data_IF_692432557424
#
_entry.id   IF_692432557424
#
_cell.length_a   1.000
_cell.length_b   1.000
_cell.length_c   1.000
_cell.angle_alpha   90.00
_cell.angle_beta   90.00
_cell.angle_gamma   90.00
#
_symmetry.space_group_name_H-M   'P 1'
#
loop_
_entity.id
_entity.type
_entity.pdbx_description
1 polymer ?
#
# COMPACT_ATOMS: atom_id res chain seq x y z
N UNK A 1 4.26 -15.86 41.94
CA UNK A 1 3.67 -15.19 43.13
C UNK A 1 4.86 -13.78 43.12
N UNK A 2 4.82 -13.08 43.51
CA UNK A 2 6.09 -12.02 44.46
C UNK A 2 6.40 -11.87 45.32
N UNK A 3 7.91 -12.25 45.40
CA UNK A 3 8.51 -11.99 46.87
C UNK A 3 9.18 -10.65 47.15
N UNK A 4 9.64 -10.24 48.32
CA UNK A 4 10.43 -8.65 48.41
C UNK A 4 10.78 -9.01 49.28
N UNK A 5 12.10 -9.25 49.03
CA UNK A 5 13.22 -8.93 50.24
C UNK A 5 14.08 -7.08 50.35
N UNK A 6 14.76 -6.80 51.80
CA UNK A 6 15.71 -6.30 51.78
C UNK A 6 16.97 -6.53 50.97
N UNK A 7 17.45 -5.22 50.66
CA UNK A 7 18.83 -5.43 50.40
C UNK A 7 20.03 -4.49 50.91
N UNK A 8 20.15 -3.68 51.86
CA UNK A 8 21.23 -3.06 52.33
C UNK A 8 19.96 -2.11 52.77
N UNK A 9 19.87 -0.83 52.26
CA UNK A 9 19.28 0.26 52.72
C UNK A 9 17.54 0.13 51.33
N UNK A 10 17.39 -0.52 50.84
CA UNK A 10 16.72 -0.49 49.72
C UNK A 10 15.61 -1.81 49.94
N UNK A 11 14.66 -2.13 48.67
CA UNK A 11 13.96 -3.33 48.80
C UNK A 11 13.70 -3.58 47.84
N UNK A 12 13.71 -4.79 47.07
CA UNK A 12 13.67 -5.52 45.44
C UNK A 12 12.53 -6.36 45.92
N UNK A 13 12.29 -6.27 44.69
CA UNK A 13 10.81 -7.75 44.10
C UNK A 13 11.68 -8.49 43.24
N UNK A 14 11.13 -9.81 43.63
CA UNK A 14 11.21 -11.23 42.65
C UNK A 14 9.97 -11.53 42.23
N UNK A 15 10.39 -12.05 40.76
CA UNK A 15 9.36 -12.74 40.17
C UNK A 15 9.76 -13.48 39.60
N UNK A 16 9.27 -15.07 39.83
CA UNK A 16 9.34 -16.49 38.98
C UNK A 16 9.24 -15.96 37.21
N UNK A 17 9.67 -16.01 36.61
CA UNK A 17 9.59 -16.26 34.91
C UNK A 17 9.64 -17.37 34.61
N UNK A 18 8.99 -17.75 33.34
CA UNK A 18 9.32 -19.03 32.76
C UNK A 18 10.29 -19.52 32.44
N UNK A 19 10.61 -20.82 32.93
CA UNK A 19 12.01 -21.40 32.70
C UNK A 19 12.63 -22.17 31.36
N UNK A 20 13.39 -21.59 31.29
CA UNK A 20 14.00 -22.05 29.68
C UNK A 20 15.22 -23.36 30.29
N UNK A 21 15.07 -24.50 29.43
CA UNK A 21 16.02 -25.62 29.62
C UNK A 21 16.28 -25.94 30.89
N UNK A 22 15.00 -25.92 32.07
CA UNK A 22 14.43 -26.44 33.37
C UNK A 22 15.20 -25.74 34.48
N UNK A 23 15.52 -24.30 34.23
CA UNK A 23 16.11 -23.58 35.05
C UNK A 23 15.19 -22.44 35.48
N UNK A 24 15.17 -21.97 36.76
CA UNK A 24 14.53 -21.24 37.12
C UNK A 24 14.96 -20.17 36.77
N UNK A 25 14.47 -19.51 36.08
CA UNK A 25 14.48 -17.75 35.83
C UNK A 25 13.88 -16.33 36.87
N UNK A 26 14.31 -15.33 37.11
CA UNK A 26 13.69 -14.47 37.81
C UNK A 26 13.72 -13.06 37.00
N UNK A 27 12.69 -12.57 37.23
CA UNK A 27 12.52 -10.80 37.03
C UNK A 27 12.54 -10.20 38.86
N UNK A 28 14.17 -9.69 38.53
CA UNK A 28 14.70 -8.58 39.77
C UNK A 28 14.00 -7.05 39.53
N UNK A 29 14.26 -6.15 40.62
CA UNK A 29 14.07 -4.75 40.25
C UNK A 29 14.05 -4.76 41.81
N UNK A 30 15.08 -3.52 41.84
CA UNK A 30 15.69 -2.86 43.01
C UNK A 30 15.49 -1.55 43.01
N UNK A 31 15.79 -0.63 44.87
CA UNK A 31 15.58 0.50 44.86
C UNK A 31 14.49 1.18 45.05
N UNK A 32 14.11 0.44 45.75
CA UNK A 32 12.36 0.58 46.57
C UNK A 32 12.63 1.02 47.49
N UNK A 33 12.36 2.53 48.33
CA UNK A 33 12.07 2.96 49.54
C UNK A 33 11.87 1.83 50.94
N UNK A 34 10.45 1.51 50.37
CA UNK A 34 9.39 0.80 51.21
C UNK A 34 9.29 -0.76 51.02
N UNK A 35 9.12 -1.83 51.81
CA UNK A 35 8.67 -2.99 51.28
C UNK A 35 6.79 -2.57 50.42
N UNK A 36 6.58 -1.86 51.11
CA UNK A 36 4.69 -1.71 49.94
C UNK A 36 5.10 -1.09 49.21
N UNK A 37 5.66 0.04 48.88
CA UNK A 37 6.12 -0.17 46.94
C UNK A 37 7.03 -1.27 46.39
N UNK A 38 7.57 -1.74 47.07
CA UNK A 38 8.02 -2.98 46.34
C UNK A 38 7.35 -4.17 46.25
N UNK A 39 6.45 -4.38 46.94
CA UNK A 39 5.54 -5.17 46.40
C UNK A 39 4.08 -4.48 45.96
N UNK A 40 4.10 -3.45 45.74
CA UNK A 40 2.59 -3.10 44.96
C UNK A 40 3.55 -2.86 43.52
N UNK A 41 5.02 -2.86 42.85
CA UNK A 41 5.57 -2.84 41.90
C UNK A 41 5.97 -3.61 41.69
N UNK A 42 6.12 -4.77 42.56
CA UNK A 42 5.85 -6.00 41.99
C UNK A 42 4.81 -7.03 41.63
N UNK A 43 3.71 -6.96 42.34
CA UNK A 43 2.25 -6.77 42.16
C UNK A 43 2.01 -6.34 40.57
N UNK A 44 2.33 -5.37 39.84
CA UNK A 44 2.15 -4.66 38.64
C UNK A 44 3.25 -5.37 37.50
N UNK A 45 4.24 -5.37 38.06
CA UNK A 45 4.49 -6.17 37.23
C UNK A 45 4.43 -7.54 37.03
N UNK A 46 4.31 -8.36 38.32
CA UNK A 46 3.60 -9.98 38.01
C UNK A 46 2.23 -10.52 36.90
N UNK A 47 1.39 -8.98 37.34
CA UNK A 47 0.41 -8.89 35.96
C UNK A 47 0.61 -8.54 34.79
N UNK A 48 1.64 -7.86 34.90
CA UNK A 48 2.07 -7.40 33.41
C UNK A 48 2.68 -9.16 32.93
N UNK A 49 3.37 -9.45 33.41
CA UNK A 49 4.10 -11.03 33.06
C UNK A 49 3.01 -12.08 32.64
N UNK A 50 2.35 -12.01 33.56
CA UNK A 50 1.33 -13.23 34.19
C UNK A 50 0.38 -12.88 32.11
N UNK A 51 -0.09 -11.60 31.88
CA UNK A 51 -1.01 -11.39 30.86
C UNK A 51 -0.41 -11.29 29.57
N UNK A 52 0.84 -11.21 29.75
CA UNK A 52 1.55 -10.21 28.30
C UNK A 52 3.43 -11.00 28.27
N UNK A 53 3.29 -11.60 29.22
CA UNK A 53 5.04 -12.22 29.18
C UNK A 53 5.90 -11.11 29.10
N UNK A 54 7.09 -11.61 28.83
CA UNK A 54 8.45 -10.76 29.27
C UNK A 54 8.11 -8.99 29.15
N UNK A 55 8.47 -8.32 30.04
CA UNK A 55 7.96 -7.17 29.34
C UNK A 55 8.71 -6.69 28.27
N UNK A 56 7.63 -6.04 27.15
CA UNK A 56 8.13 -5.48 25.95
C UNK A 56 9.02 -3.88 26.33
N UNK A 57 10.33 -4.13 25.80
CA UNK A 57 11.25 -3.01 25.99
C UNK A 57 10.83 -1.66 25.06
N UNK A 58 9.65 -1.64 24.32
CA UNK A 58 9.46 -1.34 22.85
C UNK A 58 8.42 -0.02 23.64
N UNK A 59 8.04 -0.28 24.45
CA UNK A 59 6.50 0.74 25.19
C UNK A 59 7.08 1.77 25.23
N UNK A 60 8.44 2.06 25.91
CA UNK A 60 8.78 3.57 25.53
C UNK A 60 9.34 4.46 24.25
N UNK A 61 9.02 3.89 22.90
CA UNK A 61 9.48 4.36 21.81
C UNK A 61 8.48 5.07 21.35
N UNK A 62 9.03 6.27 20.31
CA UNK A 62 8.04 7.41 19.94
C UNK A 62 7.21 6.66 18.86
N UNK A 63 5.91 8.04 19.11
CA UNK A 63 5.23 6.98 17.96
C UNK A 63 5.80 7.04 16.77
N UNK A 64 6.88 7.89 16.62
CA UNK A 64 7.38 7.91 14.92
C UNK A 64 8.04 6.93 14.44
N UNK A 65 8.90 6.18 15.65
CA UNK A 65 9.71 5.22 15.34
C UNK A 65 8.36 3.88 15.23
N UNK A 66 7.67 3.89 16.35
CA UNK A 66 6.55 2.74 15.98
C UNK A 66 5.71 2.77 14.53
N UNK A 67 5.28 3.89 14.02
CA UNK A 67 4.80 3.87 12.56
C UNK A 67 5.74 3.32 11.77
N UNK A 68 7.21 3.91 11.85
CA UNK A 68 8.15 3.52 10.56
C UNK A 68 8.32 1.24 11.13
N UNK A 69 7.98 1.14 12.48
CA UNK A 69 8.48 -0.30 12.53
C UNK A 69 7.40 -1.09 11.74
N UNK A 70 5.78 -0.54 12.47
CA UNK A 70 4.75 -0.75 11.92
C UNK A 70 4.46 -1.19 10.26
N UNK A 71 5.49 -0.52 9.63
CA UNK A 71 5.03 -1.04 8.13
C UNK A 71 6.37 -1.44 7.83
N UNK A 72 7.15 -1.83 8.58
CA UNK A 72 8.39 -2.66 8.19
C UNK A 72 8.25 -4.08 8.26
N UNK A 73 7.48 -4.05 9.52
CA UNK A 73 7.09 -5.73 10.36
C UNK A 73 6.00 -6.21 9.95
N UNK A 74 4.56 -5.35 9.34
CA UNK A 74 3.42 -5.61 9.05
C UNK A 74 3.35 -5.50 7.99
N UNK A 75 3.09 -3.94 7.37
CA UNK A 75 2.52 -3.59 6.23
C UNK A 75 3.35 -4.07 5.03
N UNK A 76 4.40 -3.89 5.11
CA UNK A 76 5.04 -4.29 3.90
C UNK A 76 5.17 -5.74 3.16
N UNK A 77 4.25 -6.82 4.63
CA UNK A 77 4.13 -8.32 4.23
C UNK A 77 2.70 -8.61 3.80
N UNK A 78 1.82 -7.86 4.35
CA UNK A 78 0.73 -7.99 4.35
C UNK A 78 -1.01 -6.81 3.72
N UNK A 79 -0.04 -5.98 2.79
CA UNK A 79 -0.77 -4.49 2.27
C UNK A 79 0.09 -4.76 0.67
N UNK A 80 -0.94 -4.54 0.41
CA UNK A 80 -0.28 -3.78 -1.39
C UNK A 80 0.32 -3.10 -1.06
N UNK A 81 1.05 -2.43 -2.30
CA UNK A 81 1.86 -1.45 -2.57
C UNK A 81 1.47 -0.17 -2.56
N UNK A 82 -0.04 0.15 -2.74
CA UNK A 82 -0.51 1.05 -3.06
C UNK A 82 -0.98 1.35 -1.91
N UNK A 83 -1.14 0.50 -1.20
CA UNK A 83 -2.30 0.65 0.03
C UNK A 83 -0.86 1.93 1.03
N UNK A 84 0.34 0.20 0.82
CA UNK A 84 1.89 1.16 1.56
C UNK A 84 2.06 2.42 1.03
N UNK A 85 1.71 2.89 0.23
CA UNK A 85 2.29 4.55 -0.57
C UNK A 85 1.22 5.39 0.38
N UNK A 86 0.18 5.28 0.53
CA UNK A 86 -0.81 6.03 1.01
C UNK A 86 -0.28 6.44 2.45
N UNK A 87 -0.57 5.10 3.02
CA UNK A 87 0.09 5.17 4.26
C UNK A 87 1.60 6.28 4.88
N UNK A 88 2.08 5.59 3.93
CA UNK A 88 3.49 6.52 4.12
C UNK A 88 3.14 8.30 3.94
N UNK A 89 2.09 8.37 3.04
CA UNK A 89 2.25 9.63 2.87
C UNK A 89 1.29 10.03 4.57
N UNK A 90 0.33 9.37 4.59
CA UNK A 90 -0.39 9.39 5.92
C UNK A 90 0.62 10.11 6.66
N UNK A 91 1.33 9.18 7.09
CA UNK A 91 2.06 9.25 8.36
C UNK A 91 3.44 10.24 8.18
N UNK A 92 3.49 10.47 6.56
CA UNK A 92 4.85 11.58 6.74
C UNK A 92 4.27 13.17 6.75
N UNK A 93 2.74 13.23 6.36
CA UNK A 93 2.27 14.78 6.05
C UNK A 93 1.46 14.85 7.75
N UNK A 94 0.68 13.59 8.03
CA UNK A 94 0.16 13.65 9.09
C UNK A 94 0.58 13.56 10.09
N UNK A 95 0.55 12.06 10.57
CA UNK A 95 0.77 11.61 11.80
C UNK A 95 2.04 12.26 12.51
N UNK A 96 3.22 11.52 11.82
CA UNK A 96 4.40 12.12 12.23
C UNK A 96 4.83 13.92 12.85
N UNK A 97 4.25 14.60 12.23
CA UNK A 97 4.65 16.03 12.65
C UNK A 97 3.91 16.15 13.45
N UNK A 98 2.59 15.56 14.38
CA UNK A 98 1.74 15.64 14.85
C UNK A 98 1.54 15.24 16.12
N UNK A 99 1.80 13.96 16.06
CA UNK A 99 1.20 12.97 17.11
C UNK A 99 2.96 12.07 17.27
N UNK A 100 4.07 12.34 16.04
CA UNK A 100 5.33 11.41 16.39
C UNK A 100 6.03 11.63 17.74
N UNK A 101 6.25 12.92 18.50
CA UNK A 101 6.60 13.43 19.55
C UNK A 101 6.46 12.43 20.45
N UNK A 102 4.48 11.90 21.00
CA UNK A 102 4.43 11.37 21.93
C UNK A 102 4.95 10.01 22.06
N UNK A 103 5.51 9.34 23.10
CA UNK A 103 5.59 7.69 23.16
C UNK A 103 3.82 6.97 23.30
N UNK A 104 4.75 5.75 22.50
CA UNK A 104 3.34 4.89 21.81
C UNK A 104 2.56 4.80 23.28
N UNK A 105 2.46 4.62 24.57
CA UNK A 105 2.38 4.34 25.59
C UNK A 105 1.27 5.83 26.07
N UNK A 106 1.57 6.92 25.40
CA UNK A 106 0.84 8.43 25.51
C UNK A 106 -0.52 8.43 24.68
N UNK A 107 -0.35 7.37 23.83
CA UNK A 107 -1.33 7.66 22.81
C UNK A 107 -2.64 7.29 23.24
N UNK A 108 -3.35 7.73 23.63
CA UNK A 108 -4.95 7.48 24.30
C UNK A 108 -5.79 8.51 23.19
N UNK A 109 -7.12 7.90 23.36
CA UNK A 109 -8.10 8.38 22.54
C UNK A 109 -8.52 9.82 22.31
N UNK A 110 -8.34 10.50 23.47
CA UNK A 110 -8.59 11.85 23.02
C UNK A 110 -7.74 12.82 22.60
N UNK A 111 -6.02 12.27 22.54
CA UNK A 111 -5.67 13.13 22.21
C UNK A 111 -5.52 12.68 19.95
N UNK A 112 -6.11 11.56 19.59
CA UNK A 112 -6.55 11.10 18.67
C UNK A 112 -7.88 11.59 18.32
N UNK A 113 -8.92 11.72 18.93
CA UNK A 113 -9.84 12.24 18.50
C UNK A 113 -9.44 13.55 18.35
N UNK A 114 -9.30 14.43 19.46
CA UNK A 114 -8.55 16.20 18.97
C UNK A 114 -8.10 16.17 17.69
N UNK A 115 -6.89 15.25 17.54
CA UNK A 115 -6.18 15.92 16.08
C UNK A 115 -7.10 14.95 14.69
N UNK A 116 -8.19 14.28 14.67
CA UNK A 116 -9.28 13.96 13.87
C UNK A 116 -9.84 15.52 13.93
N UNK A 117 -10.59 15.66 15.51
CA UNK A 117 -11.32 17.37 15.31
C UNK A 117 -10.49 18.55 14.40
N UNK A 118 -9.18 18.67 14.96
CA UNK A 118 -8.39 19.66 14.41
C UNK A 118 -8.26 19.38 13.10
N UNK A 119 -7.71 18.52 12.14
CA UNK A 119 -7.85 18.49 10.72
C UNK A 119 -8.95 18.25 9.96
N UNK A 120 -10.17 18.24 10.88
CA UNK A 120 -11.38 19.04 9.75
C UNK A 120 -11.82 19.97 10.20
N UNK A 121 -10.86 20.78 11.20
CA UNK A 121 -11.65 22.35 11.18
C UNK A 121 -10.86 23.00 10.41
N UNK A 122 -9.35 22.87 10.20
CA UNK A 122 -8.10 23.74 9.78
C UNK A 122 -7.91 22.97 8.68
N UNK A 123 -8.26 21.79 7.70
CA UNK A 123 -8.64 21.93 6.40
C UNK A 123 -9.44 21.47 5.59
N UNK A 124 -10.52 21.82 6.23
CA UNK A 124 -11.65 21.45 5.22
C UNK A 124 -11.50 20.06 4.16
N UNK A 125 -10.73 19.15 4.71
CA UNK A 125 -10.58 17.86 4.53
C UNK A 125 -11.89 16.95 3.77
N UNK A 126 -11.87 16.14 2.60
CA UNK A 126 -13.03 15.31 2.76
C UNK A 126 -13.56 14.52 3.77
N UNK A 127 -14.48 13.77 4.14
CA UNK A 127 -14.96 12.81 4.77
C UNK A 127 -14.23 11.76 4.64
N UNK A 128 -14.02 11.24 3.21
CA UNK A 128 -12.99 10.10 2.50
C UNK A 128 -11.62 10.10 2.97
N UNK A 129 -10.88 11.48 2.85
CA UNK A 129 -9.52 11.88 3.18
C UNK A 129 -9.32 11.55 4.64
N UNK A 130 -10.30 11.67 5.38
CA UNK A 130 -10.21 11.82 6.89
C UNK A 130 -10.48 10.44 7.24
N UNK A 131 -11.36 9.48 6.77
CA UNK A 131 -11.45 7.96 7.15
C UNK A 131 -9.92 7.17 6.53
N UNK A 132 -9.36 7.69 5.37
CA UNK A 132 -8.04 7.44 5.19
C UNK A 132 -7.17 7.15 6.36
N UNK A 133 -6.80 8.22 6.75
CA UNK A 133 -6.45 8.75 8.23
C UNK A 133 -6.70 7.91 9.39
N UNK A 134 -7.90 8.21 9.77
CA UNK A 134 -8.05 7.39 11.17
C UNK A 134 -8.48 5.68 10.85
N UNK A 135 -8.47 5.48 9.60
CA UNK A 135 -8.02 3.90 8.96
C UNK A 135 -6.51 3.10 9.47
N UNK A 136 -5.59 4.56 8.76
CA UNK A 136 -4.19 3.87 8.68
C UNK A 136 -4.04 4.03 10.35
N UNK A 137 -4.02 4.89 11.28
CA UNK A 137 -4.34 4.91 12.61
C UNK A 137 -4.98 3.78 13.44
N UNK A 138 -6.13 3.29 13.55
CA UNK A 138 -6.46 2.14 14.10
C UNK A 138 -5.93 1.23 13.34
N UNK A 139 -5.43 0.93 12.37
CA UNK A 139 -4.90 -0.31 11.82
C UNK A 139 -2.98 -0.79 12.65
N UNK A 140 -2.50 0.84 12.79
CA UNK A 140 -1.44 0.62 13.58
C UNK A 140 -1.56 0.16 14.65
N UNK A 141 -2.57 1.14 15.32
CA UNK A 141 -3.03 0.71 17.66
C UNK A 141 -3.50 -0.66 17.36
N UNK A 142 -3.91 -1.16 16.44
CA UNK A 142 -4.45 -2.42 16.17
C UNK A 142 -3.22 -3.26 16.18
N UNK A 143 -2.54 -3.52 15.18
CA UNK A 143 -1.12 -4.36 15.31
C UNK A 143 -0.52 -3.83 16.67
N UNK A 144 -0.27 -2.78 17.64
CA UNK A 144 0.67 -2.27 18.87
C UNK A 144 -0.40 -3.53 19.46
N UNK A 145 -1.51 -3.73 19.43
CA UNK A 145 -2.13 -4.16 20.74
C UNK A 145 -2.34 -5.78 20.75
N UNK A 146 -2.94 -6.19 19.52
CA UNK A 146 -2.99 -7.69 19.26
C UNK A 146 -2.22 -8.17 19.04
N UNK A 147 -1.30 -7.82 17.68
CA UNK A 147 -0.15 -8.80 17.23
C UNK A 147 0.76 -8.48 17.96
N UNK A 148 1.30 -7.40 18.98
CA UNK A 148 2.92 -6.81 18.91
C UNK A 148 2.71 -7.06 20.81
N UNK A 149 1.33 -6.46 21.25
CA UNK A 149 1.35 -6.48 22.83
C UNK A 149 2.52 -5.39 23.42
N UNK A 150 2.42 -4.05 22.47
CA UNK A 150 3.11 -3.08 22.90
C UNK A 150 2.50 -1.78 23.76
N UNK A 151 0.78 -2.05 23.32
CA UNK A 151 0.19 -1.23 24.42
C UNK A 151 -1.13 -2.21 24.42
N UNK A 152 -1.47 -2.33 25.99
CA UNK A 152 -2.68 -2.98 26.16
C UNK A 152 -4.06 -3.27 25.71
N UNK A 153 -4.52 -1.96 25.05
CA UNK A 153 -5.99 -1.47 24.53
C UNK A 153 -5.59 -0.84 23.31
N UNK A 154 -6.58 -0.58 22.19
CA UNK A 154 -6.85 0.51 21.25
C UNK A 154 -7.29 1.19 21.52
N UNK A 155 -6.38 2.70 21.44
CA UNK A 155 -6.75 3.79 21.95
C UNK A 155 -7.59 4.06 21.06
N UNK A 156 -7.79 4.17 19.46
CA UNK A 156 -8.43 4.13 18.38
C UNK A 156 -10.05 3.47 18.55
N UNK A 157 -10.13 2.88 19.02
CA UNK A 157 -11.14 1.98 18.56
C UNK A 157 -12.50 2.51 18.57
N UNK A 158 -12.64 3.62 19.66
CA UNK A 158 -13.97 4.77 19.59
C UNK A 158 -13.94 5.59 19.11
N UNK A 159 -12.74 6.33 18.32
CA UNK A 159 -12.42 7.54 17.60
C UNK A 159 -13.39 7.57 16.57
N UNK A 160 -14.02 8.43 16.42
CA UNK A 160 -15.07 8.98 15.17
C UNK A 160 -14.62 10.17 14.02
N UNK A 161 -14.29 9.76 13.24
CA UNK A 161 -15.15 10.98 12.30
C UNK A 161 -16.06 12.25 12.86
N UNK A 162 -15.76 13.17 12.85
CA UNK A 162 -17.18 14.33 13.19
C UNK A 162 -18.27 13.86 11.82
N UNK A 163 -19.18 14.96 12.49
CA UNK A 163 -20.45 14.50 11.58
C UNK A 163 -20.38 15.71 10.13
N UNK A 164 -19.95 15.13 8.70
CA UNK A 164 -20.29 16.19 7.83
C UNK A 164 -21.71 16.55 7.66
N UNK A 165 -21.79 17.83 7.52
CA UNK A 165 -23.29 17.93 6.92
C UNK A 165 -23.47 17.10 5.48
N UNK A 166 -24.70 16.81 4.92
CA UNK A 166 -24.38 16.10 3.98
C UNK A 166 -24.42 17.31 2.73
N UNK A 167 -23.38 17.43 1.92
CA UNK A 167 -23.29 18.20 1.22
C UNK A 167 -23.79 17.16 0.12
N UNK A 168 -24.92 16.95 -0.98
CA UNK A 168 -24.65 16.25 -1.92
C UNK A 168 -23.84 16.57 -2.75
N UNK A 169 -23.17 15.83 -3.02
CA UNK A 169 -21.73 15.38 -3.91
C UNK A 169 -22.45 16.10 -5.25
N UNK A 170 -21.52 16.88 -6.06
CA UNK A 170 -21.83 16.93 -7.09
C UNK A 170 -22.88 15.27 -8.29
N UNK A 171 -23.51 15.48 -8.99
CA UNK A 171 -23.97 14.04 -9.57
C UNK A 171 -23.07 13.76 -10.34
N UNK A 172 -22.48 12.42 -10.31
CA UNK A 172 -21.55 11.86 -10.84
C UNK A 172 -22.09 11.72 -12.41
N UNK A 173 -20.80 12.89 -13.33
CA UNK A 173 -21.00 13.56 -14.65
C UNK A 173 -21.04 11.62 -15.17
N UNK A 174 -21.96 11.41 -15.92
CA UNK A 174 -22.57 10.91 -17.05
C UNK A 174 -22.08 11.41 -18.48
N UNK A 175 -20.67 10.75 -19.31
CA UNK A 175 -20.96 11.70 -20.31
C UNK A 175 -22.12 11.28 -21.65
N UNK A 176 -22.51 11.91 -22.09
CA UNK A 176 -23.48 11.72 -23.13
C UNK A 176 -22.41 11.45 -24.50
N UNK A 177 -23.27 10.44 -25.34
CA UNK A 177 -22.93 10.02 -26.90
C UNK A 177 -21.99 11.06 -27.52
N UNK A 178 -22.27 12.62 -27.67
CA UNK A 178 -21.39 13.56 -28.00
C UNK A 178 -20.23 14.07 -27.59
N UNK A 179 -20.20 14.11 -25.83
CA UNK A 179 -19.33 13.92 -25.50
C UNK A 179 -17.84 13.22 -25.90
N UNK A 180 -18.40 11.36 -25.73
CA UNK A 180 -17.19 10.64 -25.96
C UNK A 180 -16.79 10.95 -27.53
N UNK A 181 -17.55 11.13 -28.42
CA UNK A 181 -17.58 11.61 -29.92
C UNK A 181 -16.24 12.56 -29.80
N UNK A 182 -16.68 13.46 -28.93
CA UNK A 182 -15.70 14.98 -29.03
C UNK A 182 -14.47 13.96 -28.34
N UNK A 183 -14.54 13.41 -27.29
CA UNK A 183 -13.08 12.80 -26.59
C UNK A 183 -12.60 12.18 -27.76
N UNK A 184 -12.96 10.96 -28.31
CA UNK A 184 -12.37 10.44 -29.37
C UNK A 184 -11.50 11.13 -30.49
N UNK A 185 -12.05 12.44 -31.21
CA UNK A 185 -11.86 13.08 -32.08
C UNK A 185 -10.60 13.80 -31.69
N UNK A 186 -10.75 14.45 -30.48
CA UNK A 186 -9.51 15.21 -29.97
C UNK A 186 -8.35 14.32 -30.09
N UNK A 187 -8.03 12.96 -29.71
CA UNK A 187 -7.51 11.67 -29.71
C UNK A 187 -7.03 11.15 -30.97
N UNK A 188 -7.65 11.07 -31.97
CA UNK A 188 -7.69 10.42 -32.97
C UNK A 188 -6.05 9.83 -33.55
N UNK A 189 -5.64 11.71 -33.17
CA UNK A 189 -4.16 11.14 -33.55
C UNK A 189 -3.00 10.77 -33.05
N UNK A 190 -3.58 10.32 -31.80
CA UNK A 190 -3.09 9.59 -30.59
C UNK A 190 -3.25 8.19 -30.67
N UNK A 191 -2.89 6.81 -31.63
CA UNK A 191 -3.58 5.73 -31.48
C UNK A 191 -3.89 5.20 -30.04
N UNK A 192 -2.51 5.06 -29.69
CA UNK A 192 -2.75 4.32 -28.41
C UNK A 192 -3.69 5.14 -27.22
N UNK A 193 -3.70 6.37 -27.08
CA UNK A 193 -5.16 7.03 -26.57
C UNK A 193 -5.79 6.25 -26.90
N UNK A 194 -6.43 6.67 -28.01
CA UNK A 194 -7.56 6.71 -28.80
C UNK A 194 -8.12 5.47 -28.80
N UNK A 195 -7.52 4.22 -29.06
CA UNK A 195 -7.83 2.42 -28.80
C UNK A 195 -8.14 2.34 -27.15
N UNK A 196 -7.20 3.11 -26.67
CA UNK A 196 -7.60 2.65 -24.82
C UNK A 196 -8.41 3.09 -24.56
N UNK A 197 -8.78 4.92 -24.77
CA UNK A 197 -10.11 4.91 -24.35
C UNK A 197 -11.36 4.70 -25.37
N UNK A 198 -11.16 4.01 -26.06
CA UNK A 198 -11.93 2.95 -26.64
C UNK A 198 -12.66 1.82 -26.30
N UNK A 199 -11.46 1.01 -25.59
CA UNK A 199 -11.50 -0.10 -25.06
C UNK A 199 -12.19 0.30 -24.15
N UNK A 200 -11.55 1.07 -22.65
CA UNK A 200 -11.85 1.66 -21.28
C UNK A 200 -13.70 1.69 -22.06
N UNK A 201 -13.98 2.58 -22.81
CA UNK A 201 -15.53 2.73 -22.95
C UNK A 201 -16.50 1.28 -23.78
N UNK A 202 -16.21 0.90 -24.08
CA UNK A 202 -16.88 -0.53 -24.39
C UNK A 202 -16.81 -1.63 -23.62
N UNK A 203 -15.94 -1.93 -22.31
CA UNK A 203 -15.39 -3.23 -21.80
C UNK A 203 -15.90 -2.37 -20.28
N UNK A 204 -16.24 -1.12 -19.30
CA UNK A 204 -15.70 -0.58 -18.64
C UNK A 204 -14.60 -0.96 -17.42
N UNK A 205 -13.84 -1.49 -17.88
CA UNK A 205 -12.21 -1.41 -17.56
C UNK A 205 -11.47 -1.08 -16.76
N UNK A 206 -10.94 -0.89 -15.74
CA UNK A 206 -9.90 0.42 -15.11
C UNK A 206 -9.29 0.51 -15.90
N UNK A 207 -8.62 2.14 -15.83
CA UNK A 207 -7.36 2.15 -16.46
C UNK A 207 -6.38 1.70 -16.66
N UNK A 208 -5.76 1.01 -15.45
CA UNK A 208 -4.61 -0.44 -14.71
C UNK A 208 -4.66 -1.46 -15.57
N UNK A 209 -6.16 -2.12 -15.66
CA UNK A 209 -6.47 -3.16 -16.32
C UNK A 209 -6.18 -3.10 -17.89
N UNK A 210 -6.61 -1.54 -18.82
CA UNK A 210 -6.87 -1.31 -19.87
C UNK A 210 -5.35 -1.70 -20.29
N UNK A 211 -4.29 -0.54 -19.46
CA UNK A 211 -2.90 -0.58 -20.20
C UNK A 211 -2.21 -1.95 -19.76
N UNK A 212 -2.83 -2.75 -19.21
CA UNK A 212 -2.01 -4.20 -18.73
C UNK A 212 -2.22 -5.29 -19.38
N UNK A 213 -3.70 -5.13 -20.66
CA UNK A 213 -3.85 -5.90 -22.04
C UNK A 213 -2.70 -6.26 -22.90
N UNK A 214 -2.56 -7.50 -23.11
CA UNK A 214 -1.81 -7.96 -23.95
C UNK A 214 -2.31 -8.52 -25.53
N UNK A 215 -1.95 -8.59 -26.58
CA UNK A 215 -2.29 -9.30 -27.70
C UNK A 215 -3.14 -10.31 -27.46
N UNK A 216 -2.30 -10.90 -26.52
CA UNK A 216 -2.63 -12.60 -25.84
C UNK A 216 -3.75 -12.52 -25.05
N UNK A 217 -4.40 -11.20 -24.36
CA UNK A 217 -5.90 -11.21 -24.09
C UNK A 217 -7.18 -10.79 -25.04
N UNK A 218 -7.05 -11.33 -25.57
CA UNK A 218 -7.77 -10.54 -27.22
C UNK A 218 -8.04 -12.32 -27.84
N UNK A 219 -9.59 -12.71 -27.68
CA UNK A 219 -9.49 -14.04 -28.78
C UNK A 219 -10.59 -13.09 -29.90
N UNK A 220 -10.21 -12.96 -31.02
CA UNK A 220 -10.61 -12.35 -32.47
C UNK A 220 -11.86 -13.47 -32.67
N UNK A 221 -11.93 -14.69 -32.84
CA UNK A 221 -12.68 -15.72 -33.00
C UNK A 221 -13.72 -15.74 -32.70
N UNK A 222 -13.81 -15.93 -30.77
CA UNK A 222 -14.77 -15.65 -29.70
C UNK A 222 -15.06 -14.52 -29.51
N UNK A 223 -15.00 -13.60 -29.61
CA UNK A 223 -14.78 -12.14 -29.45
C UNK A 223 -14.59 -12.37 -27.94
N UNK A 224 -14.27 -12.50 -27.69
CA UNK A 224 -13.67 -12.26 -26.28
C UNK A 224 -12.09 -11.39 -25.69
N UNK A 225 -12.25 -10.96 -24.31
CA UNK A 225 -11.18 -10.00 -24.08
C UNK A 225 -11.13 -11.17 -22.19
N UNK A 226 -10.20 -11.25 -21.90
CA UNK A 226 -10.12 -11.73 -20.76
C UNK A 226 -8.77 -10.90 -19.39
N UNK A 227 -9.55 -10.33 -18.78
CA UNK A 227 -8.44 -9.49 -17.82
C UNK A 227 -8.07 -10.64 -16.76
N UNK A 228 -6.73 -10.39 -16.87
CA UNK A 228 -5.93 -11.59 -15.77
C UNK A 228 -5.47 -11.00 -14.82
N UNK A 229 -4.41 -9.19 -14.92
CA UNK A 229 -3.18 -8.80 -14.71
C UNK A 229 -3.90 -7.13 -14.67
N UNK A 230 -3.05 -6.60 -14.17
CA UNK A 230 -3.22 -4.77 -14.20
C UNK A 230 -1.97 -4.49 -14.12
N UNK A 231 -1.55 -3.15 -14.41
CA UNK A 231 -0.41 -2.14 -14.23
C UNK A 231 -0.13 -1.86 -13.29
N UNK A 232 1.04 -1.53 -12.61
CA UNK A 232 1.35 -0.92 -11.26
C UNK A 232 2.86 -0.17 -11.31
N UNK A 233 2.57 1.23 -10.66
CA UNK A 233 3.80 1.54 -11.26
C UNK A 233 4.82 1.69 -9.66
N UNK A 234 5.97 1.47 -9.56
CA UNK A 234 6.61 1.23 -8.33
C UNK A 234 7.74 1.64 -8.78
N UNK A 235 9.17 1.62 -7.66
CA UNK A 235 9.82 1.88 -8.03
C UNK A 235 11.18 0.68 -8.40
N UNK A 236 12.29 1.16 -8.52
CA UNK A 236 12.90 -0.28 -9.52
C UNK A 236 13.37 -1.46 -8.80
N UNK A 237 13.38 -1.14 -7.87
CA UNK A 237 13.19 -2.35 -6.30
C UNK A 237 12.05 -2.67 -5.80
N UNK A 238 10.81 -2.24 -6.85
CA UNK A 238 9.64 -2.96 -5.84
C UNK A 238 9.16 -2.33 -4.46
N UNK A 239 10.19 -1.39 -3.90
CA UNK A 239 9.85 -0.65 -2.47
C UNK A 239 9.17 0.50 -2.44
N UNK A 240 7.95 0.86 -1.80
CA UNK A 240 7.95 2.00 -1.56
C UNK A 240 8.80 3.09 -0.42
N UNK A 241 8.98 3.73 -0.99
CA UNK A 241 10.20 4.96 -0.67
C UNK A 241 9.54 5.93 0.73
N UNK A 242 9.99 5.46 1.78
CA UNK A 242 10.01 6.63 2.78
C UNK A 242 9.94 8.13 2.89
N UNK A 243 10.72 8.46 1.95
CA UNK A 243 11.28 9.97 1.80
C UNK A 243 11.09 10.31 0.51
N UNK A 244 11.50 11.20 -0.23
CA UNK A 244 11.44 11.88 -1.52
C UNK A 244 12.83 11.76 -1.04
N UNK A 245 13.27 11.48 -2.75
CA UNK A 245 14.17 11.17 -3.91
C UNK A 245 14.17 12.66 -4.39
N UNK A 246 15.55 13.45 -3.69
CA UNK A 246 15.46 14.42 -4.43
C UNK A 246 15.42 14.74 -5.71
N UNK A 247 14.69 15.90 -6.34
CA UNK A 247 14.18 16.20 -7.77
C UNK A 247 15.30 15.38 -8.62
N UNK A 248 15.40 14.30 -9.18
CA UNK A 248 16.05 13.78 -9.92
C UNK A 248 15.47 12.19 -10.73
N UNK A 249 15.65 11.98 -11.78
CA UNK A 249 15.28 11.43 -12.40
C UNK A 249 14.24 9.98 -11.66
N UNK A 250 12.47 10.11 -12.33
CA UNK A 250 11.77 8.81 -11.75
C UNK A 250 12.57 7.17 -11.66
N UNK A 251 12.88 6.58 -10.62
CA UNK A 251 13.64 5.51 -10.25
C UNK A 251 12.29 4.42 -10.30
N UNK A 252 11.32 5.03 -10.93
CA UNK A 252 9.98 4.13 -10.88
C UNK A 252 9.97 3.15 -12.47
N UNK A 253 9.26 2.45 -12.28
CA UNK A 253 9.12 1.36 -13.56
C UNK A 253 7.83 0.34 -13.41
N UNK A 254 7.26 -0.25 -14.66
CA UNK A 254 6.34 -0.79 -14.72
C UNK A 254 6.11 -2.01 -14.03
N UNK A 255 5.03 -2.62 -12.99
CA UNK A 255 5.32 -4.26 -12.81
C UNK A 255 3.60 -4.94 -13.11
N UNK A 256 3.61 -5.78 -13.30
CA UNK A 256 2.29 -6.79 -13.50
C UNK A 256 1.94 -6.85 -12.00
N UNK A 257 0.58 -6.65 -12.09
CA UNK A 257 -0.15 -6.59 -10.46
C UNK A 257 -1.35 -7.40 -10.44
N UNK A 258 -1.58 -8.02 -9.58
CA UNK A 258 -2.91 -8.80 -9.30
C UNK A 258 -4.34 -7.88 -9.57
N UNK A 259 -4.88 -9.04 -9.83
CA UNK A 259 -6.31 -7.78 -9.85
C UNK A 259 -6.65 -7.66 -8.51
N UNK A 260 -7.35 -6.45 -7.91
CA UNK A 260 -7.67 -5.99 -6.97
C UNK A 260 -8.79 -6.72 -5.98
N UNK A 261 -9.64 -8.26 -6.58
CA UNK A 261 -10.03 -9.32 -5.89
C UNK A 261 -10.27 -10.10 -7.01
N UNK A 262 -10.07 -11.52 -6.31
CA UNK A 262 -10.40 -12.39 -7.30
C UNK A 262 -11.31 -12.52 -8.55
N UNK A 263 -12.87 -11.88 -8.33
CA UNK A 263 -13.71 -12.04 -8.68
C UNK A 263 -13.07 -10.79 -10.43
N UNK A 264 -12.15 -9.72 -9.95
CA UNK A 264 -11.81 -9.41 -11.06
C UNK A 264 -10.70 -9.82 -11.78
N UNK A 265 -10.13 -10.97 -12.39
CA UNK A 265 -10.57 -11.96 -13.11
C UNK A 265 -11.58 -12.62 -13.93
N UNK A 266 -11.45 -12.07 -15.38
CA UNK A 266 -12.87 -12.00 -15.82
C UNK A 266 -12.42 -12.35 -17.41
N UNK A 267 -13.53 -12.90 -17.85
CA UNK A 267 -13.26 -12.91 -19.21
C UNK A 267 -14.96 -12.25 -19.79
N UNK A 268 -14.70 -11.06 -20.90
CA UNK A 268 -15.89 -10.59 -21.04
C UNK A 268 -16.53 -10.48 -22.51
N UNK A 269 -17.48 -10.86 -22.95
CA UNK A 269 -17.72 -10.74 -24.52
C UNK A 269 -17.41 -9.02 -25.17
N UNK A 270 -16.88 -9.09 -26.17
CA UNK A 270 -16.57 -7.87 -26.96
C UNK A 270 -17.44 -7.83 -28.03
N UNK A 271 -17.93 -6.87 -28.27
CA UNK A 271 -18.82 -6.65 -29.32
C UNK A 271 -18.15 -6.06 -30.94
N UNK A 272 -18.68 -6.40 -31.94
CA UNK A 272 -17.95 -6.49 -33.64
C UNK A 272 -17.35 -5.06 -33.44
N UNK A 273 -17.73 -3.85 -33.49
CA UNK A 273 -17.61 -2.64 -33.12
C UNK A 273 -16.36 -2.61 -32.61
N UNK A 274 -15.84 -3.00 -31.79
CA UNK A 274 -14.46 -3.06 -30.92
C UNK A 274 -13.59 -3.67 -31.28
N UNK A 275 -13.95 -5.16 -31.92
CA UNK A 275 -13.33 -5.81 -32.61
C UNK A 275 -12.98 -5.78 -33.52
N UNK A 276 -13.63 -4.61 -34.32
CA UNK A 276 -12.72 -3.97 -35.80
C UNK A 276 -12.16 -3.38 -35.44
N UNK A 277 -12.22 -2.63 -34.24
CA UNK A 277 -10.90 -1.16 -34.14
C UNK A 277 -10.06 -2.20 -33.65
N UNK A 278 -9.95 -2.98 -32.77
CA UNK A 278 -8.79 -3.59 -32.31
C UNK A 278 -7.78 -4.45 -33.26
N UNK A 279 -8.77 -5.06 -34.43
CA UNK A 279 -7.76 -5.50 -35.38
C UNK A 279 -7.41 -4.27 -36.53
N UNK A 280 -7.54 -3.02 -36.36
CA UNK A 280 -7.53 -1.89 -37.30
C UNK A 280 -5.93 -1.55 -36.40
N UNK A 281 -6.16 -1.32 -35.62
CA UNK A 281 -5.32 -1.29 -34.30
C UNK A 281 -4.10 -1.80 -34.32
N UNK A 282 -4.32 -3.44 -34.18
CA UNK A 282 -3.23 -4.03 -34.74
C UNK A 282 -2.04 -3.92 -35.54
N UNK A 283 -2.81 -3.85 -37.05
CA UNK A 283 -2.72 -3.86 -38.09
C UNK A 283 -1.71 -2.53 -37.99
N UNK A 284 -1.82 -1.58 -37.48
CA UNK A 284 -0.96 -0.26 -37.33
C UNK A 284 0.02 0.11 -36.33
N UNK A 285 0.39 -0.82 -35.27
CA UNK A 285 0.90 -1.40 -34.79
C UNK A 285 1.73 -1.99 -35.27
N UNK A 286 1.61 -2.83 -36.09
CA UNK A 286 2.72 -3.95 -36.96
C UNK A 286 3.12 -3.29 -38.36
N UNK A 287 2.58 -1.81 -38.16
CA UNK A 287 3.32 -1.19 -39.49
C UNK A 287 4.35 0.16 -39.19
N UNK A 288 3.88 0.78 -37.55
CA UNK A 288 5.09 1.43 -36.68
C UNK A 288 5.99 0.48 -36.33
N UNK A 289 5.87 -1.08 -36.16
CA UNK A 289 6.99 -1.92 -35.71
C UNK A 289 8.24 -1.91 -37.28
N UNK A 290 7.33 -2.27 -38.09
CA UNK A 290 8.21 -2.50 -39.33
C UNK A 290 8.81 -0.98 -39.85
N UNK A 291 8.16 0.50 -39.62
CA UNK A 291 8.76 1.36 -39.85
C UNK A 291 9.78 1.99 -39.07
N UNK A 292 9.50 1.80 -37.77
CA UNK A 292 10.87 1.87 -36.53
C UNK A 292 11.89 0.78 -36.75
N UNK A 293 12.34 -0.38 -36.87
CA UNK A 293 12.82 -1.37 -37.16
C UNK A 293 13.77 -2.03 -36.21
N UNK A 294 14.54 -1.79 -35.90
CA UNK A 294 15.32 -1.55 -34.71
C UNK A 294 15.48 -1.00 -33.48
N UNK A 295 15.09 0.24 -33.80
CA UNK A 295 14.73 1.49 -33.13
C UNK A 295 13.08 1.51 -32.22
N UNK A 296 12.41 -0.23 -32.66
CA UNK A 296 11.28 -0.26 -31.91
C UNK A 296 11.59 -0.57 -30.82
N UNK A 297 10.58 -0.10 -29.23
CA UNK A 297 11.43 -0.37 -28.16
C UNK A 297 10.26 -1.61 -27.76
N UNK A 298 10.50 -3.14 -27.95
CA UNK A 298 9.96 -3.90 -27.34
C UNK A 298 9.82 -4.17 -25.88
N UNK A 299 9.17 -4.41 -25.28
CA UNK A 299 8.94 -5.02 -23.85
C UNK A 299 9.02 -6.47 -23.07
N UNK A 300 9.54 -6.26 -22.30
CA UNK A 300 9.40 -8.18 -22.19
C UNK A 300 9.42 -8.38 -20.52
N UNK A 301 8.98 -9.71 -19.97
CA UNK A 301 8.57 -9.63 -18.38
C UNK A 301 9.91 -10.23 -17.92
N UNK A 302 10.19 -9.60 -16.85
CA UNK A 302 11.22 -10.21 -16.17
C UNK A 302 11.01 -10.13 -15.10
N UNK A 303 10.91 -11.72 -14.14
CA UNK A 303 10.76 -12.05 -12.97
C UNK A 303 11.75 -11.46 -11.84
N UNK A 304 11.26 -10.62 -11.01
CA UNK A 304 12.82 -10.40 -9.71
C UNK A 304 11.33 -10.67 -8.44
N UNK A 305 12.45 -11.24 -7.41
CA UNK A 305 12.24 -11.01 -5.97
C UNK A 305 12.16 -9.77 -5.24
N UNK A 306 11.22 -9.89 -4.83
CA UNK A 306 11.23 -8.65 -4.02
C UNK A 306 11.90 -9.12 -2.69
N UNK A 307 12.83 -8.37 -2.34
CA UNK A 307 13.27 -8.42 -1.47
C UNK A 307 12.44 -8.10 0.29
N UNK A 308 11.97 -8.00 0.84
CA UNK A 308 10.94 -7.67 1.61
C UNK A 308 10.03 -9.12 1.69
N UNK A 309 9.03 -9.33 0.78
CA UNK A 309 8.36 -9.73 0.99
C UNK A 309 8.63 -11.03 0.38
N UNK A 310 9.66 -11.51 0.04
CA UNK A 310 10.36 -12.41 -0.65
C UNK A 310 9.12 -13.46 -1.87
N UNK A 311 8.51 -12.94 -2.68
CA UNK A 311 7.33 -12.94 -3.90
C UNK A 311 8.32 -12.76 -4.98
N UNK A 312 7.79 -13.50 -6.11
CA UNK A 312 8.13 -13.04 -7.35
C UNK A 312 7.32 -11.75 -7.36
N UNK A 313 7.62 -10.95 -8.45
CA UNK A 313 7.24 -9.97 -9.34
C UNK A 313 7.56 -9.84 -10.46
N UNK A 314 6.60 -9.77 -11.08
CA UNK A 314 7.38 -9.97 -13.12
C UNK A 314 6.93 -8.28 -12.97
N UNK A 315 8.30 -7.86 -13.61
CA UNK A 315 8.76 -6.09 -13.79
C UNK A 315 8.72 -6.45 -15.32
N UNK A 316 8.17 -4.85 -16.26
CA UNK A 316 8.61 -4.57 -17.39
C UNK A 316 9.62 -3.84 -17.74
N UNK A 317 10.31 -4.60 -18.61
CA UNK A 317 11.36 -4.05 -19.46
C UNK A 317 11.66 -3.78 -20.58
N UNK A 318 12.05 -2.49 -21.19
CA UNK A 318 12.21 -2.81 -22.35
C UNK A 318 13.39 -3.12 -23.31
N UNK A 319 13.85 -3.18 -24.49
CA UNK A 319 15.16 -3.94 -25.28
C UNK A 319 16.43 -2.89 -25.33
N UNK A 320 16.36 -2.04 -24.72
CA UNK A 320 17.63 -1.13 -24.57
C UNK A 320 17.85 -1.14 -22.77
N UNK A 321 17.18 -2.02 -21.90
CA UNK A 321 17.55 -2.40 -20.71
C UNK A 321 18.45 -3.53 -20.26
N UNK A 322 20.05 -3.92 -21.20
CA UNK A 322 20.35 -4.47 -20.78
C UNK A 322 19.41 -6.56 -20.97
N UNK A 323 19.11 -6.44 -21.60
CA UNK A 323 18.46 -7.83 -21.92
C UNK A 323 19.00 -9.39 -22.11
N UNK A 324 18.37 -9.87 -21.56
CA UNK A 324 18.94 -11.20 -21.30
C UNK A 324 17.66 -11.83 -22.73
N UNK A 325 18.05 -12.26 -23.92
CA UNK A 325 17.62 -12.54 -25.46
C UNK A 325 16.23 -13.48 -24.89
N UNK A 326 16.36 -14.14 -23.97
CA UNK A 326 15.62 -15.63 -23.46
C UNK A 326 14.60 -14.88 -22.44
N UNK A 327 13.55 -13.40 -22.47
CA UNK A 327 12.46 -13.53 -21.68
C UNK A 327 11.64 -13.53 -22.41
N UNK A 328 10.66 -13.52 -22.05
CA UNK A 328 8.69 -13.96 -22.69
C UNK A 328 8.77 -12.19 -22.90
N UNK A 329 8.50 -11.97 -24.12
CA UNK A 329 7.89 -10.72 -24.86
C UNK A 329 6.88 -10.47 -23.92
N UNK A 330 6.14 -9.33 -23.40
CA UNK A 330 5.35 -8.82 -23.01
C UNK A 330 4.67 -7.75 -24.35
N UNK A 331 3.65 -8.51 -25.01
CA UNK A 331 3.17 -8.09 -26.31
C UNK A 331 1.95 -7.19 -25.97
N UNK A 332 2.53 -6.08 -25.14
CA UNK A 332 1.45 -4.78 -24.44
C UNK A 332 0.45 -4.04 -25.77
N UNK A 333 -0.62 -3.65 -25.50
CA UNK A 333 -1.26 -3.49 -26.88
C UNK A 333 -1.34 -1.65 -26.91
N UNK A 334 -1.44 -1.04 -26.02
CA UNK A 334 -1.41 0.49 -26.38
C UNK A 334 0.31 0.76 -25.91
N UNK A 335 0.82 1.11 -26.60
CA UNK A 335 2.43 1.77 -27.00
C UNK A 335 2.22 2.32 -27.50
N UNK A 336 2.72 3.84 -27.51
CA UNK A 336 3.56 4.48 -28.81
C UNK A 336 3.60 4.07 -29.84
N UNK A 337 3.84 4.83 -31.12
CA UNK A 337 4.43 4.13 -32.14
C UNK A 337 5.52 3.72 -32.58
N UNK A 338 6.49 4.10 -31.27
CA UNK A 338 7.77 3.80 -31.14
C UNK A 338 7.93 2.25 -30.46
N UNK A 339 6.85 2.25 -29.91
CA UNK A 339 6.65 1.01 -28.98
C UNK A 339 7.17 1.70 -27.37
N UNK A 340 7.45 2.84 -26.97
CA UNK A 340 6.91 3.10 -25.91
C UNK A 340 6.56 3.18 -25.06
N UNK A 341 6.33 2.13 -23.48
CA UNK A 341 5.28 2.16 -22.92
C UNK A 341 5.38 3.19 -22.17
N UNK A 342 3.56 3.84 -21.64
CA UNK A 342 3.62 4.88 -20.70
C UNK A 342 2.68 4.55 -19.60
N UNK A 343 2.22 3.15 -19.77
CA UNK A 343 1.44 3.00 -18.54
C UNK A 343 0.09 4.09 -18.67
N UNK A 344 -0.90 4.10 -17.16
CA UNK A 344 -1.31 5.25 -16.98
C UNK A 344 -0.96 6.67 -17.01
N UNK A 345 0.25 6.83 -17.22
CA UNK A 345 0.82 8.61 -17.67
C UNK A 345 -0.06 8.92 -18.33
N UNK A 346 -0.93 10.55 -17.76
CA UNK A 346 -1.34 11.18 -18.67
C UNK A 346 -0.20 11.93 -19.83
N UNK A 347 -0.85 12.37 -20.99
CA UNK A 347 -0.50 12.56 -22.03
C UNK A 347 -0.05 14.01 -21.34
#
# INVERSE_FOLDING_TARGET
MVSVRKRGKVYEYRIEIASIDGTRKWLTKSGFKTKQEALHEGALAYNEYYYYGKKNKNRDMSFADYLDYWIDNYCNFNLKYATIVTYLNIIKVHLKPKLGMYKLSQIDSELIQNFINQLYVEHSYSKCYLKGILKAIKGALKYACYDVNFINHNPAEHVHIPRYEIVTGDPVHIYTQEEIERILDRFKDLPYIYYSFLTAYYTGLRVSEVYGLTWDNIDFENKTLTVDKNIIRKNKDGLPKRYNIAKGHSTETWFYGSCKNPQSRRTIAIGDTLIKALKEYKKLTEEHKKFYGDKYLKHYEKKVLNEYTKREEIKIVNAEAELDVNLPEARLIFVKPNGQFRGTETP
#
